data_IF_032466564865
#
_entry.id   IF_032466564865
#
_cell.length_a   1.000
_cell.length_b   1.000
_cell.length_c   1.000
_cell.angle_alpha   90.00
_cell.angle_beta   90.00
_cell.angle_gamma   90.00
#
_symmetry.space_group_name_H-M   'P 1'
#
loop_
_entity.id
_entity.type
_entity.pdbx_description
1 polymer ?
#
# COMPACT_ATOMS: atom_id res chain seq x y z
N UNK A 1 -8.20 -16.79 -13.22
CA UNK A 1 -7.73 -16.18 -12.01
C UNK A 1 -6.38 -14.63 -11.71
N UNK A 2 -6.73 -13.32 -11.93
CA UNK A 2 -5.41 -13.03 -11.70
C UNK A 2 -4.66 -12.94 -10.86
N UNK A 3 -3.44 -12.37 -10.58
CA UNK A 3 -2.75 -12.49 -9.60
C UNK A 3 -3.10 -11.38 -8.80
N UNK A 4 -3.69 -10.03 -8.84
CA UNK A 4 -4.44 -9.17 -7.92
C UNK A 4 -5.59 -9.62 -7.54
N UNK A 5 -6.06 -10.25 -8.42
CA UNK A 5 -7.51 -11.58 -7.72
C UNK A 5 -7.03 -12.11 -6.59
N UNK A 6 -6.42 -12.53 -6.62
CA UNK A 6 -5.23 -14.36 -5.92
C UNK A 6 -4.65 -13.11 -4.64
N UNK A 7 -3.86 -11.90 -4.62
CA UNK A 7 -3.60 -11.01 -4.07
C UNK A 7 -4.85 -10.10 -2.84
N UNK A 8 -6.02 -9.96 -3.54
CA UNK A 8 -7.04 -9.49 -2.29
C UNK A 8 -7.27 -10.68 -2.20
N UNK A 9 -7.92 -11.94 -2.26
CA UNK A 9 -8.09 -13.19 -1.42
C UNK A 9 -7.31 -13.29 -0.63
N UNK A 10 -5.91 -13.21 -0.48
CA UNK A 10 -5.12 -13.31 0.75
C UNK A 10 -4.99 -12.38 1.95
N UNK A 11 -5.06 -10.85 1.14
CA UNK A 11 -6.16 -9.89 2.33
C UNK A 11 -7.24 -10.18 2.69
N UNK A 12 -8.28 -10.36 2.26
CA UNK A 12 -9.28 -11.03 2.41
C UNK A 12 -9.42 -11.89 3.54
N UNK A 13 -8.52 -12.63 3.89
CA UNK A 13 -8.36 -14.24 4.51
C UNK A 13 -7.19 -13.69 5.77
N UNK A 14 -6.61 -12.91 5.75
CA UNK A 14 -5.33 -12.31 6.63
C UNK A 14 -6.31 -11.17 8.00
N UNK A 15 -5.25 -11.07 8.79
CA UNK A 15 -5.18 -9.69 9.87
C UNK A 15 -6.55 -8.67 9.38
N UNK A 16 -5.66 -8.21 8.14
CA UNK A 16 -6.09 -6.82 7.17
C UNK A 16 -7.37 -6.69 6.43
N UNK A 17 -8.07 -8.41 6.17
CA UNK A 17 -9.29 -7.83 5.94
C UNK A 17 -10.42 -7.10 5.98
N UNK A 18 -10.47 -6.43 6.80
CA UNK A 18 -11.15 -4.88 6.92
C UNK A 18 -10.90 -4.18 5.35
N UNK A 19 -9.43 -3.83 5.46
CA UNK A 19 -8.89 -3.37 4.19
C UNK A 19 -9.82 -3.36 2.88
N UNK A 20 -9.90 -4.90 2.70
CA UNK A 20 -10.87 -5.67 1.71
C UNK A 20 -12.20 -5.39 1.68
N UNK A 21 -13.20 -5.35 2.86
CA UNK A 21 -14.04 -5.39 3.23
C UNK A 21 -14.61 -4.45 3.02
N UNK A 22 -13.74 -3.01 3.19
CA UNK A 22 -14.45 -1.40 2.91
C UNK A 22 -13.95 -1.04 1.54
N UNK A 23 -13.07 -1.50 0.70
CA UNK A 23 -12.35 -1.63 -1.02
C UNK A 23 -13.89 -1.89 -0.96
N UNK A 24 -14.32 -3.21 -1.16
CA UNK A 24 -15.68 -3.91 -1.63
C UNK A 24 -16.62 -3.16 -1.35
N UNK A 25 -17.00 -2.72 -0.04
CA UNK A 25 -18.30 -1.82 0.35
C UNK A 25 -18.84 -0.30 -0.88
N UNK A 26 -17.18 -0.09 -0.88
CA UNK A 26 -17.38 1.31 -1.36
C UNK A 26 -16.85 1.08 -3.06
N UNK A 27 -16.65 0.08 -3.22
CA UNK A 27 -16.71 -0.21 -4.74
C UNK A 27 -15.86 0.58 -5.13
N UNK A 28 -14.39 0.35 -4.81
CA UNK A 28 -13.10 1.21 -5.06
C UNK A 28 -12.34 0.29 -5.99
N UNK A 29 -11.92 0.85 -7.24
CA UNK A 29 -11.37 0.19 -8.21
C UNK A 29 -9.76 -0.31 -8.14
N UNK A 30 -9.50 -1.23 -8.37
CA UNK A 30 -8.16 -1.25 -7.51
C UNK A 30 -7.76 -2.41 -9.22
N UNK A 31 -6.50 -2.14 -9.99
CA UNK A 31 -6.06 -2.42 -11.31
C UNK A 31 -5.00 -1.88 -11.74
N UNK A 32 -4.09 -2.69 -12.75
CA UNK A 32 -3.05 -2.01 -13.57
C UNK A 32 -3.72 -1.07 -14.52
N UNK A 33 -2.84 -0.45 -14.54
CA UNK A 33 -3.26 0.82 -15.61
C UNK A 33 -2.29 0.46 -16.77
N UNK A 34 -2.32 1.30 -17.71
CA UNK A 34 -1.29 1.58 -18.92
C UNK A 34 0.42 2.10 -18.30
N UNK A 35 1.46 1.87 -18.82
CA UNK A 35 2.48 2.23 -18.29
C UNK A 35 2.58 3.97 -18.36
N UNK A 36 1.94 4.53 -19.17
CA UNK A 36 2.44 5.99 -19.65
C UNK A 36 0.86 6.47 -18.68
N UNK A 37 -0.08 6.01 -18.70
CA UNK A 37 -0.96 6.72 -17.91
C UNK A 37 -0.65 6.44 -16.66
N UNK A 38 0.07 5.32 -15.93
CA UNK A 38 0.46 5.07 -14.37
C UNK A 38 1.44 6.30 -14.36
N UNK A 39 2.58 6.08 -14.80
CA UNK A 39 3.79 7.04 -14.71
C UNK A 39 3.32 8.50 -14.82
N UNK A 40 1.95 8.84 -15.39
CA UNK A 40 1.25 10.44 -15.40
C UNK A 40 0.84 10.69 -13.52
N UNK A 41 -0.17 9.32 -13.57
CA UNK A 41 -0.44 9.81 -11.85
C UNK A 41 0.48 9.45 -10.49
N UNK A 42 1.42 8.14 -10.81
CA UNK A 42 1.81 7.60 -9.64
C UNK A 42 3.64 7.58 -10.10
N UNK A 43 3.87 8.38 -10.89
CA UNK A 43 5.58 8.42 -11.30
C UNK A 43 6.74 7.72 -10.27
N UNK A 44 7.36 6.82 -10.25
CA UNK A 44 7.84 5.89 -9.85
C UNK A 44 7.54 5.14 -8.59
N UNK A 45 6.07 5.09 -8.71
CA UNK A 45 5.39 4.45 -7.18
C UNK A 45 5.47 2.66 -8.10
N UNK A 46 5.15 1.64 -6.60
CA UNK A 46 4.80 0.29 -7.27
C UNK A 46 3.55 0.04 -7.50
N UNK A 47 2.69 1.39 -6.22
CA UNK A 47 1.36 1.07 -6.35
C UNK A 47 0.74 2.71 -6.24
N UNK A 48 -0.01 3.01 -5.92
CA UNK A 48 -0.32 4.75 -5.23
C UNK A 48 -1.94 4.31 -5.21
N UNK A 49 -2.54 4.43 -3.36
CA UNK A 49 -3.80 5.83 -3.89
C UNK A 49 -3.88 6.57 -3.94
N UNK A 50 -5.19 6.28 -4.54
CA UNK A 50 -5.45 7.87 -5.66
C UNK A 50 -6.92 8.58 -4.99
N UNK A 51 -7.06 9.46 -3.69
CA UNK A 51 -8.47 9.89 -3.01
C UNK A 51 -9.04 10.94 -4.15
N UNK A 52 -8.75 11.14 -5.26
CA UNK A 52 -9.36 11.68 -6.49
C UNK A 52 -9.86 13.19 -5.81
N UNK A 53 -10.36 13.75 -4.76
CA UNK A 53 -11.14 14.20 -3.91
C UNK A 53 -9.61 14.68 -3.01
N UNK A 54 -9.79 16.16 -2.43
CA UNK A 54 -9.10 16.57 -1.34
C UNK A 54 -9.60 16.60 -0.05
N UNK A 55 -11.11 16.13 -0.07
CA UNK A 55 -12.27 16.14 1.03
C UNK A 55 -12.46 14.82 1.28
N UNK A 56 -13.03 14.42 2.96
CA UNK A 56 -13.39 13.16 3.09
C UNK A 56 -14.71 12.61 2.24
N UNK A 57 -14.01 11.08 1.93
CA UNK A 57 -15.36 10.51 0.65
C UNK A 57 -16.71 10.73 1.69
N UNK A 58 -17.84 10.78 0.68
CA UNK A 58 -19.33 10.36 1.43
C UNK A 58 -19.09 8.52 1.06
N UNK A 59 -20.20 8.26 2.10
CA UNK A 59 -20.33 7.03 1.66
C UNK A 59 -20.91 6.20 0.50
N UNK A 60 -20.94 7.27 -1.00
CA UNK A 60 -20.29 6.19 -2.27
C UNK A 60 -19.79 7.67 -3.45
N UNK A 61 -18.62 8.06 -3.10
CA UNK A 61 -18.10 8.63 -3.53
C UNK A 61 -17.74 8.99 -5.05
N UNK A 62 -18.50 9.91 -5.83
CA UNK A 62 -17.98 9.79 -7.38
C UNK A 62 -17.17 10.99 -7.61
N UNK A 63 -16.16 11.02 -8.84
CA UNK A 63 -15.58 9.73 -8.95
C UNK A 63 -15.28 8.89 -7.74
N UNK A 64 -15.31 7.75 -7.71
CA UNK A 64 -14.53 7.20 -6.52
C UNK A 64 -12.90 6.87 -6.46
N UNK A 65 -12.34 6.89 -5.51
CA UNK A 65 -11.32 6.66 -5.32
C UNK A 65 -10.22 5.72 -5.82
N UNK A 66 -9.51 5.68 -6.11
CA UNK A 66 -8.43 4.20 -6.94
C UNK A 66 -7.49 3.87 -6.65
N UNK A 67 -7.30 2.87 -6.43
CA UNK A 67 -6.04 2.17 -6.26
C UNK A 67 -5.60 1.17 -7.62
N UNK A 68 -4.02 1.70 -7.88
CA UNK A 68 -3.60 1.82 -9.07
C UNK A 68 -2.14 1.06 -8.95
N UNK A 69 -1.87 -0.18 -9.53
CA UNK A 69 -0.54 -0.81 -9.87
C UNK A 69 -0.02 -0.79 -10.62
N UNK A 70 1.72 -0.47 -10.73
CA UNK A 70 1.92 -0.36 -12.00
C UNK A 70 2.15 -1.28 -12.52
N UNK A 71 1.80 -0.71 -14.21
CA UNK A 71 1.89 -2.67 -15.09
C UNK A 71 2.86 -3.42 -14.92
N UNK A 72 4.36 -2.73 -15.32
CA UNK A 72 5.21 -3.79 -14.54
C UNK A 72 5.84 -4.78 -13.71
N UNK A 73 4.50 -4.30 -12.53
CA UNK A 73 5.03 -5.67 -11.57
C UNK A 73 3.44 -6.19 -11.98
N UNK A 74 2.96 -6.85 -13.10
CA UNK A 74 1.70 -7.53 -13.29
C UNK A 74 2.06 -9.16 -13.12
N UNK A 75 3.38 -9.10 -13.07
CA UNK A 75 4.02 -10.72 -13.16
C UNK A 75 4.37 -11.02 -11.71
N UNK A 76 4.26 -10.11 -10.45
CA UNK A 76 4.49 -10.19 -9.55
C UNK A 76 3.81 -11.09 -8.80
N UNK A 77 4.22 -12.13 -7.58
CA UNK A 77 3.82 -13.28 -7.18
C UNK A 77 2.80 -12.40 -6.45
N UNK A 78 1.52 -12.80 -5.91
CA UNK A 78 0.11 -12.50 -5.81
C UNK A 78 0.26 -12.06 -3.76
N UNK A 79 1.72 -12.57 -3.34
CA UNK A 79 1.79 -12.29 -1.63
C UNK A 79 1.94 -11.10 -1.85
N UNK A 80 3.24 -10.31 -2.75
CA UNK A 80 4.10 -9.19 -2.97
C UNK A 80 2.86 -8.17 -3.02
N UNK A 81 2.01 -8.51 -4.45
CA UNK A 81 1.24 -7.83 -4.86
C UNK A 81 0.06 -7.24 -3.52
N UNK A 82 -0.15 -8.74 -2.40
CA UNK A 82 -0.82 -8.16 -1.42
C UNK A 82 -0.23 -7.22 -0.44
N UNK A 83 0.77 -7.37 -0.39
CA UNK A 83 1.47 -6.97 0.66
C UNK A 83 1.46 -5.40 0.36
N UNK A 84 1.58 -5.26 -0.79
CA UNK A 84 1.55 -3.42 -1.68
C UNK A 84 -0.15 -3.26 -1.35
N UNK A 85 -0.83 -4.23 -1.69
CA UNK A 85 -2.16 -3.92 -1.56
C UNK A 85 -2.82 -3.27 -0.34
N UNK A 86 -1.74 -4.10 1.02
CA UNK A 86 -2.07 -3.54 2.46
C UNK A 86 -1.36 -2.43 2.95
N UNK A 87 -0.52 -2.20 1.97
CA UNK A 87 0.22 -0.63 2.36
C UNK A 87 -0.59 0.28 1.79
N UNK A 88 -1.22 0.19 0.03
CA UNK A 88 -1.96 1.21 -0.18
C UNK A 88 -3.38 1.37 0.86
N UNK A 89 -3.87 -0.02 0.75
CA UNK A 89 -5.41 0.10 1.99
C UNK A 89 -4.61 1.10 3.15
N UNK A 90 -4.01 0.86 3.58
CA UNK A 90 -4.07 1.51 5.28
C UNK A 90 -3.89 3.09 4.30
N UNK A 91 -3.40 3.72 3.47
CA UNK A 91 -3.97 5.24 2.81
C UNK A 91 -4.92 5.15 2.87
N UNK A 92 -5.98 3.93 2.24
CA UNK A 92 -7.35 4.52 2.19
C UNK A 92 -8.12 4.63 3.64
N UNK A 93 -7.77 3.87 4.46
CA UNK A 93 -8.15 4.00 5.54
C UNK A 93 -8.30 5.08 6.18
N UNK A 94 -6.72 5.37 6.40
CA UNK A 94 -6.20 6.58 6.72
C UNK A 94 -7.38 8.03 5.84
N UNK A 95 -7.70 7.69 4.27
CA UNK A 95 -8.78 8.74 4.13
C UNK A 95 -10.29 8.48 4.38
N UNK A 96 -10.46 7.33 4.84
CA UNK A 96 -12.06 7.24 5.66
C UNK A 96 -11.77 8.08 6.94
N UNK A 97 -10.76 7.88 7.79
CA UNK A 97 -10.83 8.62 9.27
C UNK A 97 -10.50 9.55 9.12
N UNK A 98 -10.20 10.68 7.84
CA UNK A 98 -9.63 11.76 7.70
C UNK A 98 -8.73 12.02 8.31
N UNK A 99 -7.51 11.33 8.71
CA UNK A 99 -5.92 11.15 8.71
C UNK A 99 -5.05 11.39 8.08
N UNK A 100 -5.32 10.85 6.44
CA UNK A 100 -4.78 11.22 5.45
C UNK A 100 -4.67 12.31 4.57
N UNK A 101 -5.23 13.29 5.45
CA UNK A 101 -5.82 15.09 4.89
C UNK A 101 -5.29 15.78 6.09
N UNK A 102 -4.96 15.00 7.25
CA UNK A 102 -4.46 16.18 8.50
C UNK A 102 -3.47 16.79 8.75
N UNK A 103 -3.27 17.81 8.28
CA UNK A 103 -1.74 18.51 8.03
C UNK A 103 -0.96 18.61 9.02
N UNK A 104 -1.35 18.10 10.70
CA UNK A 104 -0.39 17.89 11.52
C UNK A 104 -0.09 16.05 11.71
N UNK A 105 -0.31 15.73 10.65
CA UNK A 105 0.34 14.60 10.19
C UNK A 105 1.48 14.57 9.05
N UNK A 106 2.83 14.12 9.00
CA UNK A 106 3.50 14.34 7.76
C UNK A 106 3.39 13.04 7.51
N UNK A 107 4.26 13.02 5.94
CA UNK A 107 4.43 11.50 4.85
C UNK A 107 4.91 10.99 5.76
N UNK A 108 5.49 10.75 6.68
CA UNK A 108 6.69 9.74 7.47
C UNK A 108 5.63 9.23 8.14
N UNK A 109 4.92 9.93 8.94
CA UNK A 109 3.76 8.84 10.22
C UNK A 109 2.54 8.24 9.31
N UNK A 110 2.02 9.00 7.69
CA UNK A 110 1.31 8.22 6.97
C UNK A 110 2.20 7.01 6.26
N UNK A 111 3.41 6.95 6.20
CA UNK A 111 3.84 5.84 5.41
C UNK A 111 4.35 4.74 6.34
N UNK A 112 4.66 5.56 7.93
CA UNK A 112 5.03 4.55 9.08
C UNK A 112 4.11 3.79 9.42
N UNK A 113 2.85 3.92 9.56
CA UNK A 113 1.61 3.06 9.52
C UNK A 113 1.31 2.04 8.64
N UNK A 114 1.42 2.36 6.80
CA UNK A 114 1.19 1.58 5.47
C UNK A 114 2.36 0.55 5.79
N UNK A 115 3.91 1.03 6.30
CA UNK A 115 5.01 0.11 6.02
C UNK A 115 4.78 -0.88 7.27
N UNK A 116 4.20 -1.05 8.11
CA UNK A 116 4.08 -1.36 9.32
C UNK A 116 2.86 -2.33 9.24
N UNK A 117 1.89 -1.84 8.46
CA UNK A 117 0.35 -2.67 8.28
C UNK A 117 1.21 -3.48 7.42
N UNK A 118 1.73 -3.22 6.04
CA UNK A 118 2.05 -4.50 5.39
C UNK A 118 3.11 -5.26 5.90
N UNK A 119 4.03 -4.64 7.06
CA UNK A 119 4.85 -6.04 7.44
C UNK A 119 4.39 -6.75 8.40
N UNK A 120 3.47 -6.50 9.00
CA UNK A 120 2.41 -7.35 9.78
C UNK A 120 1.58 -8.24 9.36
N UNK A 121 0.89 -7.90 8.10
CA UNK A 121 0.61 -8.36 6.95
C UNK A 121 1.47 -9.73 6.36
N UNK A 122 3.03 -8.97 5.82
CA UNK A 122 4.05 -9.68 5.56
C UNK A 122 4.01 -11.60 6.64
N UNK A 123 4.14 -11.11 8.03
CA UNK A 123 4.54 -11.86 9.17
C UNK A 123 3.59 -12.93 9.25
N UNK A 124 2.39 -12.78 8.99
CA UNK A 124 1.35 -13.90 8.68
C UNK A 124 1.79 -14.53 7.67
N UNK A 125 1.47 -14.34 6.31
CA UNK A 125 2.16 -15.40 5.46
C UNK A 125 3.29 -15.56 4.72
N UNK A 126 4.29 -15.43 5.50
CA UNK A 126 5.60 -15.43 4.96
C UNK A 126 6.11 -17.23 4.89
N UNK A 127 5.52 -17.24 5.98
CA UNK A 127 5.80 -18.86 6.14
C UNK A 127 5.20 -19.81 5.20
N UNK A 128 4.44 -19.28 4.85
CA UNK A 128 3.74 -20.17 3.49
C UNK A 128 4.69 -19.51 2.23
N UNK A 129 5.10 -18.57 1.85
CA UNK A 129 5.39 -18.28 0.77
C UNK A 129 6.87 -19.12 0.26
N UNK A 130 7.29 -18.87 -0.89
CA UNK A 130 8.47 -19.69 -1.03
C UNK A 130 10.04 -18.39 -1.50
N UNK A 131 11.04 -18.31 -1.03
CA UNK A 131 11.98 -17.95 -0.86
C UNK A 131 11.88 -16.42 -2.10
N UNK A 132 12.00 -15.11 -1.78
CA UNK A 132 12.38 -14.25 -2.69
C UNK A 132 13.17 -14.54 -4.05
N UNK A 133 12.19 -14.55 -5.09
CA UNK A 133 13.01 -14.07 -6.53
C UNK A 133 12.84 -12.83 -7.24
N UNK A 134 11.97 -12.17 -6.93
CA UNK A 134 12.06 -10.91 -7.79
C UNK A 134 12.86 -9.46 -7.08
N UNK A 135 13.00 -8.54 -7.85
CA UNK A 135 13.47 -7.54 -7.21
C UNK A 135 13.06 -6.96 -6.12
N UNK A 136 11.28 -6.96 -6.80
CA UNK A 136 9.97 -6.79 -6.39
C UNK A 136 9.85 -6.95 -4.51
N UNK A 137 9.92 -8.51 -4.83
CA UNK A 137 9.94 -9.40 -3.02
C UNK A 137 11.01 -8.50 -2.61
N UNK A 138 12.35 -8.28 -2.62
CA UNK A 138 13.09 -7.83 -2.32
C UNK A 138 12.82 -6.26 -1.55
N UNK A 139 12.40 -5.41 -2.35
CA UNK A 139 11.97 -4.33 -2.17
C UNK A 139 10.62 -4.61 -0.67
N UNK A 140 10.18 -4.89 -0.83
CA UNK A 140 8.78 -5.65 0.14
C UNK A 140 9.30 -6.04 1.30
N UNK A 141 10.27 -7.09 1.39
CA UNK A 141 11.13 -7.73 2.52
C UNK A 141 11.57 -6.68 2.93
N UNK A 142 12.35 -5.56 2.31
CA UNK A 142 12.82 -4.86 3.09
C UNK A 142 12.60 -3.66 4.22
N UNK A 143 11.38 -3.52 4.00
CA UNK A 143 10.28 -2.81 5.07
C UNK A 143 10.51 -3.53 6.06
N UNK A 144 10.00 -5.27 6.01
CA UNK A 144 9.91 -5.84 7.10
C UNK A 144 11.10 -6.22 8.13
N UNK A 145 11.93 -6.27 7.59
CA UNK A 145 13.08 -6.42 8.21
C UNK A 145 13.54 -5.17 8.71
N UNK A 146 13.33 -3.71 8.26
CA UNK A 146 13.47 -3.00 8.89
C UNK A 146 12.64 -2.90 10.45
N UNK A 147 11.22 -2.97 10.32
CA UNK A 147 10.44 -3.04 11.23
C UNK A 147 10.80 -3.80 12.25
N UNK A 148 11.80 -4.76 12.07
CA UNK A 148 12.25 -6.15 13.12
C UNK A 148 13.06 -5.02 13.72
N UNK A 149 13.76 -4.01 12.90
CA UNK A 149 15.05 -3.89 13.92
C UNK A 149 15.03 -2.27 14.67
N UNK A 150 13.30 -2.07 14.50
CA UNK A 150 12.65 -0.98 15.36
C UNK A 150 11.93 -0.25 14.45
N UNK A 151 11.42 1.17 15.49
CA UNK A 151 10.64 1.56 14.75
C UNK A 151 11.33 3.12 14.25
N UNK A 152 12.47 3.12 15.33
CA UNK A 152 13.32 4.40 14.38
C UNK A 152 14.25 4.19 13.29
N UNK A 153 14.76 2.99 12.51
CA UNK A 153 15.29 2.46 11.96
C UNK A 153 14.67 2.52 10.69
N UNK A 154 13.13 2.57 11.22
CA UNK A 154 12.28 2.11 9.70
C UNK A 154 11.47 3.72 9.64
N UNK A 155 11.60 4.71 10.43
CA UNK A 155 11.12 5.77 9.79
C UNK A 155 12.26 6.86 9.35
N UNK A 156 13.61 6.45 9.76
CA UNK A 156 14.47 6.93 9.12
C UNK A 156 14.91 6.54 7.85
N UNK A 157 14.46 5.32 7.22
CA UNK A 157 14.29 5.04 5.90
C UNK A 157 13.10 5.52 5.29
N UNK A 158 12.15 5.69 5.91
CA UNK A 158 10.87 6.37 5.16
C UNK A 158 11.37 7.64 4.79
N UNK A 159 11.61 8.31 6.11
CA UNK A 159 12.22 9.71 5.33
C UNK A 159 13.59 10.03 4.90
N UNK A 160 14.14 8.99 4.32
CA UNK A 160 15.55 9.15 3.75
C UNK A 160 14.42 9.01 1.98
N UNK A 161 13.82 8.08 1.72
CA UNK A 161 13.20 7.71 0.91
C UNK A 161 11.80 8.87 -0.02
N UNK A 162 11.27 9.50 1.34
CA UNK A 162 10.45 9.99 0.80
C UNK A 162 10.29 11.78 1.13
N UNK A 163 11.38 12.31 1.98
CA UNK A 163 11.42 13.47 2.28
C UNK A 163 13.33 13.71 2.18
N UNK A 164 13.97 12.82 1.49
CA UNK A 164 15.00 13.47 0.89
C UNK A 164 16.18 13.39 2.47
N UNK A 165 15.44 12.57 3.36
CA UNK A 165 16.59 12.10 5.00
C UNK A 165 15.88 13.63 6.01
N UNK A 166 14.60 14.40 5.62
CA UNK A 166 14.12 14.94 6.55
C UNK A 166 12.86 14.10 7.16
N UNK A 167 13.05 14.31 8.90
CA UNK A 167 12.63 13.31 9.46
C UNK A 167 10.64 13.87 9.72
N UNK A 168 10.67 15.33 9.18
CA UNK A 168 9.13 16.00 9.43
C UNK A 168 8.34 16.32 8.46
N UNK A 169 8.46 15.76 7.27
CA UNK A 169 8.27 16.00 5.99
C UNK A 169 6.76 14.95 6.00
#
# INVERSE_FOLDING_TARGET
>A
MSALTTAFSLVASSGAHAITNDLTARGIPIGFLDQGTFDRICAGAIACFVPLSSALPPATPDPPPVMLFNPAYVSEPPATLAAVLVHEGTHFQEYLDGRLLDSSRGTVDNEFDAFWNAAAFWEDIRATQAPFTTPLEQQVEGPYQLALQGEATLRDYIASVYCGGAPDC
#
